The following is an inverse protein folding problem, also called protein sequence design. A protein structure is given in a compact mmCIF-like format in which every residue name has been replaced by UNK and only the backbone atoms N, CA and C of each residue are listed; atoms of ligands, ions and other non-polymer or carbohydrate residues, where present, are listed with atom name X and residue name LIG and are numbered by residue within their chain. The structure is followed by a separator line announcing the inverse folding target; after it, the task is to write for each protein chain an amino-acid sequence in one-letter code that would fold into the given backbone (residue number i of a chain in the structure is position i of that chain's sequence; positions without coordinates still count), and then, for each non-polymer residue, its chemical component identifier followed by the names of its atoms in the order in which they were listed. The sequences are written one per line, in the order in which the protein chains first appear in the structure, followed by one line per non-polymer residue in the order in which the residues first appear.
data_IF_118104276277
#
_entry.id   IF_118104276277
#
_cell.length_a   1.000
_cell.length_b   1.000
_cell.length_c   1.000
_cell.angle_alpha   90.00
_cell.angle_beta   90.00
_cell.angle_gamma   90.00
#
_symmetry.space_group_name_H-M   'P 1'
#
loop_
_entity.id
_entity.type
_entity.pdbx_description
1 polymer ?
#
# COMPACT_ATOMS: atom_id res chain seq x y z
N UNK A 1 -18.65 0.94 14.23
CA UNK A 1 -18.15 0.71 13.21
C UNK A 1 -18.28 0.87 11.83
N UNK A 2 -19.29 0.52 11.55
CA UNK A 2 -19.49 1.35 9.77
C UNK A 2 -19.53 2.73 9.43
N UNK A 3 -19.34 3.48 10.35
CA UNK A 3 -19.60 4.69 9.92
C UNK A 3 -18.32 5.19 9.60
N UNK A 4 -17.16 4.39 10.22
CA UNK A 4 -16.26 4.92 10.35
C UNK A 4 -15.51 4.32 8.88
N UNK A 5 -16.51 3.30 8.44
CA UNK A 5 -15.91 2.46 6.80
C UNK A 5 -16.83 3.37 5.90
N UNK A 6 -17.55 4.48 6.07
CA UNK A 6 -18.30 5.15 4.69
C UNK A 6 -19.76 4.10 4.46
N UNK A 7 -20.19 3.54 5.75
CA UNK A 7 -21.55 2.59 5.73
C UNK A 7 -21.38 1.35 5.48
N UNK A 8 -19.93 1.20 4.85
CA UNK A 8 -20.04 -0.30 4.26
C UNK A 8 -18.83 -0.90 5.58
N UNK A 9 -18.86 -2.21 4.90
CA UNK A 9 -17.75 -3.45 5.33
C UNK A 9 -16.40 -3.44 4.76
N UNK A 10 -15.20 -3.19 5.15
CA UNK A 10 -13.94 -3.48 4.39
C UNK A 10 -12.71 -3.86 4.80
N UNK A 11 -12.48 -4.45 4.42
CA UNK A 11 -10.68 -4.98 4.62
C UNK A 11 -9.39 -3.77 4.41
N UNK A 12 -9.82 -2.24 4.17
CA UNK A 12 -9.01 -1.58 4.09
C UNK A 12 -8.66 -1.32 5.21
N UNK A 13 -7.11 -1.47 5.67
CA UNK A 13 -6.51 -1.09 6.85
C UNK A 13 -6.84 0.30 6.95
N UNK A 14 -6.79 1.11 8.13
CA UNK A 14 -6.69 1.98 8.71
C UNK A 14 -5.66 2.41 9.53
N UNK A 15 -4.93 4.00 9.75
CA UNK A 15 -4.08 3.94 10.81
C UNK A 15 -4.98 4.57 11.46
N UNK A 16 -4.95 3.79 12.82
CA UNK A 16 -5.23 4.30 14.22
C UNK A 16 -4.47 4.66 15.63
N UNK A 17 -5.03 5.57 16.25
CA UNK A 17 -3.84 5.42 17.78
C UNK A 17 -5.35 4.84 18.56
N UNK A 18 -4.67 3.68 19.64
CA UNK A 18 -5.55 3.40 20.32
C UNK A 18 -5.37 3.59 22.03
N UNK A 19 -6.23 4.39 22.52
CA UNK A 19 -5.72 5.64 23.87
C UNK A 19 -6.08 4.23 24.97
N UNK A 20 -4.75 3.91 26.02
CA UNK A 20 -5.10 2.89 27.02
C UNK A 20 -4.50 3.92 28.40
N UNK A 21 -5.24 4.37 28.77
CA UNK A 21 -5.60 5.28 30.34
C UNK A 21 -4.72 6.75 29.77
N UNK A 22 -3.58 7.07 29.45
CA UNK A 22 -3.22 8.31 28.91
C UNK A 22 -2.03 7.76 27.99
N UNK A 23 -1.92 6.92 27.20
CA UNK A 23 -0.70 6.36 26.63
C UNK A 23 -1.65 6.00 25.10
N UNK A 24 -1.19 7.07 23.98
CA UNK A 24 -1.61 6.49 23.11
C UNK A 24 -0.69 6.07 22.13
N UNK A 25 -1.07 4.84 21.18
CA UNK A 25 -0.26 3.17 20.96
C UNK A 25 -0.92 3.59 19.53
N UNK A 26 -0.06 3.57 18.87
CA UNK A 26 -0.13 3.13 17.29
C UNK A 26 -0.46 1.80 16.78
N UNK A 27 -1.15 1.96 15.89
CA UNK A 27 -2.08 0.85 15.44
C UNK A 27 -2.73 0.85 14.01
N UNK A 28 -2.70 -0.59 13.50
CA UNK A 28 -3.84 -0.45 12.12
C UNK A 28 -5.18 -1.41 12.36
N UNK A 29 -6.14 -1.23 12.37
CA UNK A 29 -7.30 -1.57 12.16
C UNK A 29 -8.18 -1.79 11.00
N UNK A 30 -8.66 -2.96 10.54
CA UNK A 30 -9.68 -3.49 9.58
C UNK A 30 -11.34 -3.90 9.87
N UNK A 31 -12.12 -2.95 9.14
CA UNK A 31 -13.62 -2.98 9.29
C UNK A 31 -14.62 -4.25 9.16
N UNK A 32 -13.65 -5.43 8.55
CA UNK A 32 -14.67 -6.55 7.72
C UNK A 32 -15.04 -7.11 9.07
N UNK A 33 -15.93 -7.89 9.14
CA UNK A 33 -16.84 -8.63 9.85
C UNK A 33 -16.16 -10.07 9.54
N UNK A 34 -15.60 -10.81 10.57
CA UNK A 34 -14.85 -12.26 9.90
C UNK A 34 -14.99 -12.86 11.64
N UNK A 35 -14.51 -14.59 11.36
CA UNK A 35 -15.02 -15.41 12.80
C UNK A 35 -16.30 -15.45 12.34
N UNK A 36 -16.88 -16.67 13.40
CA UNK A 36 -17.81 -17.47 13.36
C UNK A 36 -19.38 -17.31 14.16
N UNK A 37 -18.73 -15.13 14.66
CA UNK A 37 -19.68 -14.61 14.94
C UNK A 37 -21.35 -15.14 16.47
N UNK A 38 -20.25 -15.42 17.24
CA UNK A 38 -20.97 -15.95 18.34
C UNK A 38 -22.38 -14.98 18.87
N UNK A 39 -22.01 -14.03 18.77
CA UNK A 39 -23.15 -13.02 19.66
C UNK A 39 -23.87 -11.93 18.78
N UNK A 40 -24.83 -11.81 19.08
CA UNK A 40 -25.75 -11.20 18.38
C UNK A 40 -25.90 -9.29 18.99
N UNK A 41 -24.94 -8.65 18.09
CA UNK A 41 -24.67 -6.98 18.48
C UNK A 41 -24.53 -6.29 16.99
N UNK A 42 -25.32 -6.98 16.21
CA UNK A 42 -25.19 -6.71 14.76
C UNK A 42 -24.23 -6.41 14.25
N UNK A 43 -22.96 -7.21 14.85
CA UNK A 43 -21.72 -7.29 14.04
C UNK A 43 -21.30 -8.69 14.08
N UNK A 44 -21.47 -9.39 12.89
CA UNK A 44 -21.08 -10.63 12.69
C UNK A 44 -19.67 -11.66 12.86
N UNK A 45 -19.00 -11.26 14.20
CA UNK A 45 -17.73 -11.88 14.31
C UNK A 45 -16.95 -10.65 14.77
N UNK A 46 -16.15 -10.59 14.77
CA UNK A 46 -14.66 -9.21 14.77
C UNK A 46 -13.69 -8.96 14.07
N UNK A 47 -13.53 -7.73 14.32
CA UNK A 47 -12.64 -7.05 13.74
C UNK A 47 -11.34 -7.33 14.16
N UNK A 48 -10.04 -6.79 13.72
CA UNK A 48 -8.85 -7.33 13.75
C UNK A 48 -8.29 -5.81 14.44
N UNK A 49 -7.32 -5.47 15.38
CA UNK A 49 -6.25 -4.30 15.39
C UNK A 49 -5.39 -4.94 15.78
N UNK A 50 -3.84 -4.58 15.19
CA UNK A 50 -3.18 -5.03 14.93
C UNK A 50 -1.72 -3.88 15.46
N UNK A 51 -1.23 -4.23 16.20
CA UNK A 51 -0.12 -3.46 16.92
C UNK A 51 1.45 -3.85 16.37
N UNK A 52 2.34 -3.23 16.63
CA UNK A 52 4.18 -3.19 16.04
C UNK A 52 4.37 -4.72 16.19
N UNK A 53 5.03 -5.49 15.44
CA UNK A 53 4.91 -7.31 15.64
C UNK A 53 3.87 -7.98 15.63
N UNK A 54 2.55 -7.51 15.65
CA UNK A 54 1.84 -8.65 15.36
C UNK A 54 1.63 -9.21 14.21
N UNK A 55 1.56 -10.71 14.29
CA UNK A 55 1.68 -11.29 12.93
C UNK A 55 0.34 -11.99 12.62
N UNK A 56 0.20 -12.58 11.39
CA UNK A 56 -1.32 -12.89 10.86
C UNK A 56 -0.87 -14.46 11.10
N UNK A 57 -2.53 -14.90 11.22
CA UNK A 57 -2.78 -16.34 11.69
C UNK A 57 -2.35 -17.18 10.56
N UNK A 58 -2.21 -16.83 9.17
CA UNK A 58 -1.93 -17.62 8.58
C UNK A 58 -0.39 -17.45 7.91
N UNK A 59 0.22 -16.55 7.98
CA UNK A 59 1.58 -16.42 7.34
C UNK A 59 2.52 -16.68 8.42
N UNK A 60 2.36 -16.34 10.06
CA UNK A 60 3.10 -16.20 11.30
C UNK A 60 4.01 -14.81 10.56
N UNK A 61 3.47 -14.35 10.08
CA UNK A 61 4.39 -13.15 9.32
C UNK A 61 3.59 -11.61 9.23
N UNK A 62 4.39 -10.51 9.88
CA UNK A 62 3.64 -9.25 9.92
C UNK A 62 3.02 -8.99 8.57
N UNK A 63 1.99 -8.48 8.27
CA UNK A 63 1.25 -8.04 7.34
C UNK A 63 1.81 -6.60 6.83
N UNK A 64 1.96 -6.42 5.28
CA UNK A 64 3.07 -5.32 5.32
C UNK A 64 2.06 -4.29 4.79
N UNK A 65 0.84 -4.27 4.65
CA UNK A 65 -0.25 -3.32 5.11
C UNK A 65 -0.80 -2.84 6.43
N UNK A 66 -0.61 -3.97 7.15
CA UNK A 66 -1.20 -3.30 8.55
C UNK A 66 0.21 -2.59 9.08
N UNK A 67 1.53 -2.67 8.94
CA UNK A 67 2.81 -2.49 9.35
C UNK A 67 2.56 -0.89 8.49
N UNK A 68 2.42 -0.53 7.28
CA UNK A 68 2.60 0.46 6.92
C UNK A 68 1.56 1.38 7.62
N UNK A 69 0.25 1.04 7.84
CA UNK A 69 -0.69 1.82 8.37
C UNK A 69 -0.11 1.94 9.91
N UNK A 70 0.28 0.98 10.45
CA UNK A 70 1.32 1.40 12.03
C UNK A 70 2.10 2.84 12.07
N UNK A 71 2.98 2.61 11.12
CA UNK A 71 4.23 3.41 10.82
C UNK A 71 2.99 5.26 10.52
N UNK A 72 1.75 4.91 9.65
CA UNK A 72 1.10 6.00 9.09
C UNK A 72 0.75 6.82 10.81
N UNK A 73 0.13 5.83 11.57
CA UNK A 73 -0.20 6.21 12.89
C UNK A 73 0.51 6.79 13.70
N UNK A 74 2.16 6.40 13.71
CA UNK A 74 2.69 6.77 14.84
C UNK A 74 3.60 8.02 13.92
N UNK A 75 3.54 8.36 12.42
CA UNK A 75 4.01 9.52 12.37
C UNK A 75 5.50 9.02 11.63
N UNK A 76 5.92 8.07 11.34
CA UNK A 76 7.11 7.47 10.83
C UNK A 76 7.01 6.69 9.53
N UNK A 77 5.99 7.08 9.05
CA UNK A 77 5.67 6.92 7.09
C UNK A 77 6.88 7.29 6.67
N UNK A 78 6.89 8.69 6.75
CA UNK A 78 8.26 9.35 5.34
C UNK A 78 9.63 9.16 6.31
N UNK A 79 9.93 8.52 7.20
CA UNK A 79 10.67 8.04 7.50
C UNK A 79 11.14 6.64 6.97
N UNK A 80 10.39 6.01 6.93
CA UNK A 80 10.45 4.80 6.29
C UNK A 80 10.54 4.40 4.77
N UNK A 81 9.61 5.50 4.10
CA UNK A 81 10.15 5.90 3.04
C UNK A 81 11.18 6.20 2.20
N UNK A 82 11.86 7.33 3.27
CA UNK A 82 12.84 7.90 2.57
C UNK A 82 14.06 6.61 2.73
N UNK A 83 14.07 4.99 3.34
CA UNK A 83 14.77 4.05 3.08
C UNK A 83 14.68 3.07 2.64
N UNK A 84 13.17 3.06 1.97
CA UNK A 84 12.94 1.90 1.09
C UNK A 84 13.75 1.72 -0.13
N UNK A 85 14.04 0.50 -0.66
CA UNK A 85 14.49 0.21 -1.73
C UNK A 85 13.52 0.54 -2.48
N UNK A 86 13.39 0.79 -4.06
CA UNK A 86 13.12 0.65 -5.44
C UNK A 86 12.19 -0.90 -5.42
N UNK A 87 12.32 -1.74 -5.07
CA UNK A 87 11.37 -3.20 -4.80
C UNK A 87 10.41 -2.69 -3.68
N UNK A 88 10.79 -2.28 -2.94
CA UNK A 88 9.83 -2.30 -1.38
C UNK A 88 8.60 -0.90 -2.01
N UNK A 89 9.51 0.15 -2.64
CA UNK A 89 8.39 0.94 -3.12
C UNK A 89 7.38 0.44 -3.77
N UNK A 90 7.68 -0.40 -4.79
CA UNK A 90 6.90 -1.05 -5.92
C UNK A 90 5.77 -1.99 -4.44
N UNK A 91 6.36 -2.51 -4.06
CA UNK A 91 5.24 -2.84 -2.93
C UNK A 91 4.49 -2.59 -2.12
N UNK A 92 4.81 -1.36 -1.99
CA UNK A 92 3.81 0.09 -1.30
C UNK A 92 2.99 0.46 -2.17
N UNK A 93 3.30 0.59 -3.27
CA UNK A 93 2.32 1.29 -4.07
C UNK A 93 1.60 0.16 -4.38
N UNK A 94 2.23 -1.40 -4.56
CA UNK A 94 0.34 -2.17 -4.65
C UNK A 94 -0.46 -2.50 -3.75
N UNK A 95 0.23 -1.93 -2.31
CA UNK A 95 -0.63 -2.13 -1.12
C UNK A 95 -1.34 -0.44 -1.39
N UNK A 96 -0.85 0.54 -1.45
CA UNK A 96 -1.94 1.74 -1.34
C UNK A 96 -2.98 1.79 -2.47
N UNK A 97 -2.60 0.91 -3.12
CA UNK A 97 -3.97 0.81 -4.59
C UNK A 97 -4.51 -0.34 -4.05
N UNK A 98 -4.51 -1.26 -3.19
CA UNK A 98 -5.81 -2.33 -2.80
C UNK A 98 -6.10 -1.84 -1.51
N UNK A 99 -5.43 -1.05 -0.49
CA UNK A 99 -5.53 -0.46 0.46
C UNK A 99 -6.50 1.01 0.17
N UNK A 100 -6.73 1.63 -1.09
CA UNK A 100 -7.15 3.00 -1.75
C UNK A 100 -6.81 3.89 -1.12
N UNK A 101 -5.69 4.10 -0.35
CA UNK A 101 -4.58 5.04 0.31
C UNK A 101 -4.08 6.30 -0.59
N UNK A 102 -4.62 7.18 -0.55
CA UNK A 102 -4.79 8.25 -1.16
C UNK A 102 -2.98 8.64 -1.00
N UNK A 103 -2.87 8.77 0.59
CA UNK A 103 -1.40 9.62 0.99
C UNK A 103 -0.63 8.61 0.37
N UNK A 104 -0.55 7.54 0.82
CA UNK A 104 0.82 5.98 0.54
C UNK A 104 0.69 6.52 -1.28
N UNK A 105 -0.20 6.73 -1.97
CA UNK A 105 -0.18 6.59 -3.31
C UNK A 105 0.49 8.29 -3.60
N UNK A 106 0.67 9.03 -2.84
CA UNK A 106 0.85 10.39 -3.15
C UNK A 106 2.50 10.41 -2.85
N UNK A 107 2.71 9.79 -1.42
CA UNK A 107 3.80 9.61 -1.07
C UNK A 107 4.74 8.37 -1.88
N UNK A 108 4.58 7.63 -2.93
CA UNK A 108 5.12 6.53 -3.77
C UNK A 108 5.09 6.79 -5.12
N UNK A 109 4.21 8.18 -5.71
CA UNK A 109 3.96 8.04 -6.80
C UNK A 109 4.82 9.44 -7.13
N UNK A 110 5.58 9.95 -7.88
CA UNK A 110 5.68 11.62 -8.35
C UNK A 110 4.84 12.17 -8.83
N UNK A 111 4.89 13.08 -8.62
CA UNK A 111 3.88 14.26 -9.16
C UNK A 111 4.01 14.71 -10.86
N UNK A 112 3.32 14.72 -11.54
CA UNK A 112 3.29 14.65 -12.78
C UNK A 112 2.32 15.81 -13.68
N UNK A 113 2.32 16.41 -14.60
CA UNK A 113 1.31 16.93 -15.49
C UNK A 113 0.09 16.58 -15.46
N UNK A 114 0.40 15.31 -15.65
CA UNK A 114 -1.01 13.84 -15.76
C UNK A 114 -1.55 13.52 -14.63
N UNK A 115 -1.45 14.27 -13.61
CA UNK A 115 -1.76 13.96 -11.99
C UNK A 115 -3.02 13.38 -12.02
N UNK A 116 -3.82 14.57 -12.22
CA UNK A 116 -5.35 14.10 -12.22
C UNK A 116 -6.01 12.78 -12.77
N UNK A 117 -5.68 12.74 -14.39
CA UNK A 117 -5.58 11.42 -15.19
C UNK A 117 -4.93 10.29 -14.35
N UNK A 118 -3.85 10.30 -13.92
CA UNK A 118 -2.86 9.11 -13.21
C UNK A 118 -4.19 8.42 -11.69
N UNK A 119 -4.24 9.51 -11.33
CA UNK A 119 -5.27 9.30 -10.13
C UNK A 119 -6.25 8.80 -10.51
N UNK A 120 -7.04 8.77 -11.85
CA UNK A 120 -8.79 8.68 -12.52
C UNK A 120 -8.09 6.82 -12.45
N UNK A 121 -6.48 6.98 -13.21
CA UNK A 121 -6.81 5.29 -13.79
C UNK A 121 -6.25 4.41 -12.57
N UNK A 122 -5.26 5.18 -11.45
CA UNK A 122 -5.16 4.24 -10.07
C UNK A 122 -6.69 4.34 -9.42
N UNK A 123 -7.75 4.88 -9.51
CA UNK A 123 -8.72 4.49 -8.70
C UNK A 123 -10.08 3.59 -9.54
N UNK A 124 -9.50 3.37 -11.05
CA UNK A 124 -10.18 2.36 -11.53
C UNK A 124 -9.42 1.03 -10.92
N UNK A 125 -8.60 0.45 -11.00
CA UNK A 125 -8.00 -0.41 -10.43
C UNK A 125 -8.75 -0.75 -9.08
N UNK A 126 -9.50 -1.83 -9.02
CA UNK A 126 -10.17 -2.09 -7.61
C UNK A 126 -9.22 -3.71 -6.90
N UNK A 127 -7.97 -3.75 -7.98
CA UNK A 127 -7.30 -4.82 -6.92
C UNK A 127 -6.03 -4.85 -8.33
N UNK A 128 -4.55 -4.73 -7.56
CA UNK A 128 -2.95 -4.95 -8.05
C UNK A 128 -2.46 -5.61 -7.27
N UNK A 129 -2.04 -6.85 -8.36
CA UNK A 129 -0.64 -7.89 -7.61
C UNK A 129 0.17 -7.94 -8.39
N UNK A 130 1.21 -7.58 -8.16
CA UNK A 130 2.72 -8.15 -8.24
C UNK A 130 2.65 -10.03 -8.03
N UNK A 131 3.31 -10.43 -9.10
CA UNK A 131 3.35 -11.84 -9.95
C UNK A 131 4.08 -12.64 -9.24
N UNK A 132 5.75 -11.40 -10.07
CA UNK A 132 6.85 -11.50 -9.74
C UNK A 132 7.53 -10.61 -10.35
N UNK A 133 9.00 -10.11 -9.60
CA UNK A 133 9.68 -8.76 -9.43
C UNK A 133 11.53 -9.15 -9.53
N UNK A 134 11.99 -9.25 -10.30
CA UNK A 134 12.97 -9.74 -11.22
C UNK A 134 13.90 -8.80 -10.38
N UNK A 135 14.55 -8.80 -9.29
CA UNK A 135 15.72 -8.05 -8.24
C UNK A 135 17.28 -8.26 -8.64
N UNK A 136 17.93 -7.09 -8.87
CA UNK A 136 19.43 -6.57 -8.93
C UNK A 136 19.39 -6.93 -7.81
N UNK A 137 20.99 -6.69 -7.03
CA UNK A 137 22.05 -7.07 -6.30
C UNK A 137 21.56 -5.57 -5.84
N UNK A 138 21.50 -5.04 -4.43
CA UNK A 138 21.59 -3.98 -3.29
C UNK A 138 22.76 -3.07 -4.29
N UNK A 139 24.31 -3.38 -4.28
CA UNK A 139 24.92 -2.96 -4.39
C UNK A 139 25.04 -1.92 -6.25
N UNK A 140 24.29 -2.73 -6.52
CA UNK A 140 23.76 -2.11 -8.03
C UNK A 140 22.70 -1.03 -7.98
N UNK A 141 22.09 -0.60 -6.55
CA UNK A 141 21.43 -0.22 -6.38
C UNK A 141 21.79 1.34 -6.17
N UNK A 142 22.86 1.79 -5.39
CA UNK A 142 23.18 2.54 -4.49
C UNK A 142 23.41 3.72 -5.33
N UNK A 143 23.80 3.43 -6.39
CA UNK A 143 24.89 4.47 -7.15
C UNK A 143 24.27 4.89 -8.18
N UNK A 144 22.66 4.66 -8.76
CA UNK A 144 21.95 5.22 -9.15
C UNK A 144 20.95 5.72 -8.90
N UNK A 145 20.06 6.82 -10.12
CA UNK A 145 19.04 7.69 -9.82
C UNK A 145 17.89 7.39 -10.41
N UNK A 146 18.38 6.78 -11.20
CA UNK A 146 16.95 6.33 -12.01
C UNK A 146 17.21 4.92 -12.84
N UNK A 147 15.66 4.03 -12.40
CA UNK A 147 15.96 2.50 -12.85
C UNK A 147 14.81 1.77 -13.48
N UNK A 148 14.77 1.19 -14.21
CA UNK A 148 13.65 0.39 -15.03
C UNK A 148 13.83 -1.10 -14.02
N UNK A 149 12.70 -1.36 -13.69
CA UNK A 149 12.14 -2.52 -13.33
C UNK A 149 11.01 -3.16 -13.77
N UNK A 150 11.25 -4.75 -14.31
CA UNK A 150 10.33 -4.87 -15.00
C UNK A 150 9.06 -6.05 -13.57
N UNK A 151 8.29 -5.26 -14.14
CA UNK A 151 7.62 -6.14 -12.78
C UNK A 151 6.17 -6.98 -13.54
N UNK A 152 6.18 -8.54 -13.65
CA UNK A 152 4.87 -9.01 -13.84
C UNK A 152 3.97 -8.63 -12.86
N UNK A 153 2.57 -8.51 -12.97
CA UNK A 153 1.48 -8.08 -12.47
C UNK A 153 0.32 -8.31 -12.97
N UNK A 154 -0.82 -8.96 -12.06
CA UNK A 154 -2.02 -9.82 -11.86
C UNK A 154 -3.06 -8.15 -11.33
N UNK A 155 -3.87 -7.20 -12.42
CA UNK A 155 -4.91 -6.39 -11.78
C UNK A 155 -6.10 -6.36 -12.57
N UNK A 156 -7.49 -5.55 -11.53
CA UNK A 156 -9.00 -5.72 -11.77
C UNK A 156 -9.06 -4.15 -12.51
N UNK A 157 -9.63 -4.04 -13.55
CA UNK A 157 -10.50 -2.56 -13.65
C UNK A 157 -11.60 -3.23 -13.63
N UNK A 158 -12.27 -2.24 -12.77
CA UNK A 158 -13.70 -1.84 -12.42
C UNK A 158 -14.93 -2.09 -13.94
N UNK A 159 -14.72 -1.79 -14.96
CA UNK A 159 -15.36 -1.93 -16.39
C UNK A 159 -14.55 -3.02 -17.16
N UNK A 160 -13.13 -3.00 -17.13
CA UNK A 160 -12.82 -3.84 -17.91
C UNK A 160 -12.11 -5.66 -18.06
N UNK A 161 -12.23 -5.76 -16.26
CA UNK A 161 -12.40 -6.98 -15.87
C UNK A 161 -10.57 -7.27 -15.67
N UNK A 162 -9.89 -8.60 -15.67
CA UNK A 162 -8.69 -8.83 -15.33
C UNK A 162 -7.82 -8.73 -16.26
N UNK A 163 -6.64 -8.06 -16.39
CA UNK A 163 -5.51 -8.03 -16.87
C UNK A 163 -4.30 -8.82 -16.15
N UNK A 164 -3.09 -9.13 -16.94
CA UNK A 164 -2.28 -9.40 -16.47
C UNK A 164 -1.12 -9.36 -18.01
N UNK A 165 0.06 -8.67 -16.99
CA UNK A 165 0.95 -8.15 -18.41
C UNK A 165 2.38 -7.77 -17.23
N UNK A 166 3.80 -7.89 -18.29
CA UNK A 166 4.82 -7.08 -17.66
C UNK A 166 4.57 -5.44 -17.72
N UNK A 167 4.57 -4.70 -16.55
CA UNK A 167 5.11 -3.41 -16.17
C UNK A 167 6.09 -2.86 -15.90
N UNK A 168 6.65 -1.63 -16.86
CA UNK A 168 8.25 -1.52 -16.35
C UNK A 168 7.64 -0.44 -15.65
N UNK A 169 8.49 -0.35 -14.17
CA UNK A 169 8.31 0.11 -13.47
C UNK A 169 9.61 1.39 -13.20
N UNK A 170 9.39 2.64 -13.90
CA UNK A 170 10.20 3.63 -14.03
C UNK A 170 10.71 4.58 -12.59
N UNK A 171 11.73 3.77 -11.72
CA UNK A 171 11.68 4.31 -10.64
C UNK A 171 13.10 5.36 -10.45
N UNK A 172 12.57 6.64 -9.48
CA UNK A 172 13.60 7.68 -9.76
C UNK A 172 13.95 8.08 -8.48
N UNK A 173 15.02 9.23 -8.60
CA UNK A 173 15.40 9.98 -7.13
C UNK A 173 16.14 11.26 -7.66
N UNK A 174 16.21 12.14 -7.02
CA UNK A 174 16.98 13.45 -7.72
C UNK A 174 18.29 13.40 -7.41
N UNK A 175 18.88 12.72 -6.62
CA UNK A 175 19.97 12.30 -5.73
C UNK A 175 20.15 11.57 -5.21
N UNK A 176 21.55 10.98 -4.73
CA UNK A 176 22.26 9.86 -4.28
C UNK A 176 21.04 9.83 -3.02
N UNK A 177 20.95 10.83 -2.02
CA UNK A 177 20.34 10.95 -0.62
C UNK A 177 19.05 11.08 -0.53
N UNK A 178 18.43 11.99 -1.94
CA UNK A 178 16.84 11.86 -1.75
C UNK A 178 16.28 10.27 -2.17
N UNK A 179 14.89 10.39 -1.79
CA UNK A 179 14.43 9.25 -1.62
C UNK A 179 13.76 8.85 -2.95
N UNK A 180 13.44 7.08 -3.47
CA UNK A 180 12.90 7.14 -4.24
C UNK A 180 11.79 7.39 -4.38
N UNK A 181 11.25 7.14 -5.81
CA UNK A 181 9.56 7.65 -6.49
C UNK A 181 9.12 6.83 -7.83
N UNK A 182 7.96 6.31 -7.45
CA UNK A 182 7.72 6.08 -9.12
C UNK A 182 7.17 7.02 -10.04
N UNK A 183 7.75 7.05 -11.31
CA UNK A 183 7.68 8.10 -12.28
C UNK A 183 5.76 7.64 -12.83
N UNK A 184 5.31 9.05 -12.08
CA UNK A 184 4.08 9.17 -12.57
C UNK A 184 3.71 8.79 -13.86
N UNK A 185 4.53 9.76 -14.94
CA UNK A 185 4.27 9.69 -16.19
C UNK A 185 4.04 8.38 -16.80
N UNK A 186 5.53 8.06 -16.87
CA UNK A 186 5.73 6.49 -17.26
C UNK A 186 4.65 5.31 -16.33
N UNK A 187 5.02 5.39 -15.15
CA UNK A 187 3.34 4.92 -14.73
C UNK A 187 1.98 4.85 -15.56
N UNK A 188 1.44 6.14 -15.80
CA UNK A 188 0.53 6.10 -16.57
C UNK A 188 0.56 5.43 -17.93
N UNK A 189 1.58 5.63 -18.14
CA UNK A 189 1.68 4.85 -19.89
C UNK A 189 1.20 3.20 -19.86
N UNK A 190 1.83 2.56 -18.79
CA UNK A 190 2.08 1.31 -18.15
C UNK A 190 0.66 1.17 -17.92
N UNK A 191 -0.18 1.28 -17.21
CA UNK A 191 -1.75 1.63 -17.16
C UNK A 191 -3.08 1.80 -17.74
N UNK A 192 -1.97 2.44 -19.39
CA UNK A 192 -3.25 1.96 -20.40
C UNK A 192 -3.43 0.80 -20.96
#
# INVERSE_FOLDING_TARGET
MKKIYNGRWSWNRRAIIVLVGDQMIAASMNGMPHGAGAIKNGFPGHFCIHFWGSTTHRSGKMDPAYQLMILKAGGKIDDYLNNVDPYELINIFSIAVNNHDKTLLELSVAKNKNQSQLMKVIKDLAYFKITNMSLLPVEDINEQVLMEVPVEVEFYKKHKGRDKKVMHFIIRRDSLIDRWYIDGQYLLKELY
#
